data_IF_552842322685
#
_entry.id   IF_552842322685
#
_cell.length_a   1.000
_cell.length_b   1.000
_cell.length_c   1.000
_cell.angle_alpha   90.00
_cell.angle_beta   90.00
_cell.angle_gamma   90.00
#
_symmetry.space_group_name_H-M   'P 1'
#
loop_
_entity.id
_entity.type
_entity.pdbx_description
1 polymer ?
#
# COMPACT_ATOMS: atom_id res chain seq x y z
N UNK A 1 38.73 -44.88 24.49
CA UNK A 1 37.84 -43.62 24.76
C UNK A 1 37.74 -42.59 24.87
N UNK A 2 37.13 -42.05 24.02
CA UNK A 2 37.10 -40.63 23.69
C UNK A 2 36.74 -39.55 24.51
N UNK A 3 37.35 -38.01 24.74
CA UNK A 3 36.44 -37.47 23.74
C UNK A 3 36.66 -35.77 23.31
N UNK A 4 37.18 -35.95 21.99
CA UNK A 4 35.87 -35.04 20.81
C UNK A 4 36.28 -33.33 21.42
N UNK A 5 36.31 -32.83 20.89
CA UNK A 5 36.39 -31.08 20.14
C UNK A 5 35.11 -30.61 20.87
N UNK A 6 35.54 -29.93 21.55
CA UNK A 6 34.02 -28.61 21.42
C UNK A 6 34.39 -27.45 21.11
N UNK A 7 34.43 -27.12 19.87
CA UNK A 7 34.07 -25.74 19.53
C UNK A 7 32.47 -25.87 19.12
N UNK A 8 32.00 -25.26 20.49
CA UNK A 8 30.67 -24.48 20.22
C UNK A 8 30.97 -23.52 19.67
N UNK A 9 30.91 -23.19 18.18
CA UNK A 9 30.50 -21.51 17.45
C UNK A 9 29.22 -21.81 16.61
N UNK A 10 28.34 -21.28 16.23
CA UNK A 10 27.64 -20.80 15.32
C UNK A 10 26.02 -20.91 15.67
N UNK A 11 25.82 -19.74 16.48
CA UNK A 11 24.17 -19.66 16.66
C UNK A 11 24.20 -18.17 16.27
N UNK A 12 24.23 -17.41 15.34
CA UNK A 12 24.14 -15.83 14.82
C UNK A 12 24.11 -15.82 13.33
N UNK A 13 24.05 -17.22 12.48
CA UNK A 13 23.77 -16.96 11.12
C UNK A 13 23.02 -17.75 10.57
N UNK A 14 22.18 -18.60 11.10
CA UNK A 14 21.65 -19.82 10.64
C UNK A 14 20.26 -19.19 10.29
N UNK A 15 19.71 -17.87 11.05
CA UNK A 15 18.44 -17.06 10.35
C UNK A 15 18.67 -16.45 8.78
N UNK A 16 19.73 -15.97 8.88
CA UNK A 16 19.81 -14.61 7.78
C UNK A 16 18.80 -14.98 6.40
N UNK A 17 19.49 -16.03 5.60
CA UNK A 17 19.06 -16.23 4.21
C UNK A 17 17.36 -16.22 4.42
N UNK A 18 16.85 -16.59 5.92
CA UNK A 18 15.31 -16.67 5.84
C UNK A 18 14.44 -15.37 5.83
N UNK A 19 15.06 -14.25 6.66
CA UNK A 19 15.12 -13.26 7.08
C UNK A 19 15.27 -11.76 5.60
N UNK A 20 16.34 -12.37 4.80
CA UNK A 20 16.63 -11.67 3.78
C UNK A 20 15.46 -11.84 2.40
N UNK A 21 15.18 -13.56 2.33
CA UNK A 21 14.11 -14.02 1.64
C UNK A 21 12.99 -13.37 1.66
N UNK A 22 12.14 -13.36 3.20
CA UNK A 22 11.15 -12.79 3.23
C UNK A 22 11.00 -10.87 2.98
N UNK A 23 11.82 -10.43 3.19
CA UNK A 23 11.96 -8.57 2.99
C UNK A 23 12.24 -8.43 1.87
N UNK A 24 12.89 -9.25 0.87
CA UNK A 24 12.99 -9.50 -0.32
C UNK A 24 11.30 -9.44 -1.48
N UNK A 25 10.68 -10.55 -0.81
CA UNK A 25 9.25 -10.92 -1.04
C UNK A 25 8.59 -9.94 -0.89
N UNK A 26 8.51 -9.46 0.39
CA UNK A 26 7.99 -8.32 0.86
C UNK A 26 7.70 -7.07 0.00
N UNK A 27 9.30 -6.15 -0.25
CA UNK A 27 9.47 -5.40 -0.75
C UNK A 27 8.73 -5.17 -2.42
N UNK A 28 9.00 -6.60 -2.86
CA UNK A 28 8.29 -6.81 -4.24
C UNK A 28 7.22 -6.83 -4.13
N UNK A 29 5.98 -7.18 -3.45
CA UNK A 29 4.94 -7.42 -2.91
C UNK A 29 4.37 -5.39 -2.92
N UNK A 30 5.07 -5.01 -1.71
CA UNK A 30 4.85 -3.88 -1.82
C UNK A 30 5.01 -2.66 -3.04
N UNK A 31 5.80 -2.96 -3.47
CA UNK A 31 5.85 -2.48 -5.13
C UNK A 31 5.03 -2.66 -5.96
N UNK A 32 4.28 -3.85 -6.14
CA UNK A 32 3.42 -4.09 -7.06
C UNK A 32 2.11 -3.50 -6.60
N UNK A 33 1.44 -3.51 -5.13
CA UNK A 33 0.88 -2.63 -4.91
C UNK A 33 0.64 -1.05 -5.24
N UNK A 34 2.00 -0.32 -4.67
CA UNK A 34 1.95 0.80 -5.14
C UNK A 34 2.24 1.27 -6.59
N UNK A 35 2.42 -0.03 -7.24
CA UNK A 35 1.91 0.15 -9.17
C UNK A 35 0.77 -0.10 -9.37
N UNK A 36 0.01 -0.96 -8.82
CA UNK A 36 -1.53 -1.21 -9.08
C UNK A 36 -2.18 0.29 -8.40
N UNK A 37 -2.05 1.31 -7.16
CA UNK A 37 -2.60 2.28 -6.80
C UNK A 37 -2.09 3.24 -7.97
N UNK A 38 -0.85 3.54 -8.81
CA UNK A 38 -0.94 4.33 -9.49
C UNK A 38 -1.57 4.04 -11.15
N UNK A 39 -1.84 3.09 -10.88
CA UNK A 39 -2.87 2.55 -12.67
C UNK A 39 -4.19 2.79 -11.80
N UNK A 40 -4.49 2.40 -11.16
CA UNK A 40 -5.72 2.66 -10.64
C UNK A 40 -6.18 3.92 -10.99
N UNK A 41 -7.97 3.48 -11.91
CA UNK A 41 -8.96 4.39 -12.37
C UNK A 41 -9.95 4.46 -12.59
N UNK A 42 -10.57 5.52 -12.01
CA UNK A 42 -12.12 5.09 -11.88
C UNK A 42 -12.66 5.41 -13.52
N UNK A 43 -13.08 4.44 -13.70
CA UNK A 43 -13.46 3.85 -14.97
C UNK A 43 -15.11 3.34 -15.06
N UNK A 44 -15.87 2.83 -13.51
CA UNK A 44 -17.24 2.73 -13.27
C UNK A 44 -17.85 3.89 -12.20
N UNK A 45 -18.64 3.43 -11.35
CA UNK A 45 -19.04 4.19 -10.42
C UNK A 45 -18.28 4.14 -9.14
N UNK A 46 -18.13 5.58 -8.18
CA UNK A 46 -17.65 6.01 -7.30
C UNK A 46 -17.19 5.06 -6.35
N UNK A 47 -18.43 4.34 -5.77
CA UNK A 47 -18.52 2.98 -5.16
C UNK A 47 -17.70 2.32 -4.86
N UNK A 48 -17.43 1.57 -6.06
CA UNK A 48 -16.85 -0.44 -6.51
C UNK A 48 -14.99 0.65 -6.83
N UNK A 49 -15.01 2.02 -6.90
CA UNK A 49 -13.52 2.44 -7.26
C UNK A 49 -12.91 2.87 -6.27
N UNK A 50 -14.12 3.40 -5.20
CA UNK A 50 -14.00 3.10 -3.51
C UNK A 50 -13.52 2.23 -2.66
N UNK A 51 -14.33 0.96 -3.00
CA UNK A 51 -13.80 -0.31 -2.45
C UNK A 51 -12.23 -1.07 -3.36
N UNK A 52 -11.97 -1.02 -4.49
CA UNK A 52 -10.83 -1.10 -5.36
C UNK A 52 -9.79 -0.13 -4.60
N UNK A 53 -9.77 0.98 -4.34
CA UNK A 53 -8.84 1.70 -3.70
C UNK A 53 -8.66 1.32 -2.21
N UNK A 54 -9.79 1.54 -1.51
CA UNK A 54 -9.48 0.71 0.13
C UNK A 54 -8.84 -0.54 -0.21
N UNK A 55 -9.19 -1.49 -0.82
CA UNK A 55 -8.32 -2.85 -0.40
C UNK A 55 -6.85 -2.82 -0.98
N UNK A 56 -6.62 -2.08 -1.96
CA UNK A 56 -5.22 -1.78 -2.15
C UNK A 56 -4.49 -0.75 -1.12
N UNK A 57 -5.45 -0.07 -1.10
CA UNK A 57 -4.17 0.86 0.80
C UNK A 57 -4.27 0.06 2.11
N UNK A 58 -5.53 -0.23 2.10
CA UNK A 58 -5.24 -1.23 3.50
C UNK A 58 -4.03 -2.17 3.43
N UNK A 59 -3.37 -2.63 2.16
CA UNK A 59 -2.10 -3.66 2.24
C UNK A 59 -0.89 -3.04 1.87
N UNK A 60 -0.95 -1.79 1.78
CA UNK A 60 -0.05 -0.79 1.72
C UNK A 60 0.64 -0.13 2.88
N UNK A 61 1.98 -0.54 3.18
CA UNK A 61 2.69 0.10 4.10
C UNK A 61 2.88 1.62 4.11
N UNK A 62 3.04 1.93 5.22
CA UNK A 62 4.25 3.18 5.61
C UNK A 62 3.48 4.53 4.23
N UNK A 63 2.23 4.45 4.02
CA UNK A 63 1.95 5.31 3.17
C UNK A 63 1.09 6.68 3.46
N UNK A 64 1.78 7.86 3.77
CA UNK A 64 1.12 9.05 4.09
C UNK A 64 0.09 9.32 4.18
N UNK A 65 -0.59 10.04 4.90
CA UNK A 65 -2.46 10.55 4.39
C UNK A 65 -2.21 11.39 3.62
N UNK A 66 -1.37 12.40 3.28
CA UNK A 66 -1.40 13.31 1.60
C UNK A 66 -0.72 12.26 0.53
N UNK A 67 -0.10 11.33 0.81
CA UNK A 67 0.09 10.48 -0.50
C UNK A 67 -1.36 9.59 -1.05
N UNK A 68 -1.85 9.10 0.17
CA UNK A 68 -3.57 8.34 0.31
C UNK A 68 -4.15 9.23 -0.39
N UNK A 69 -4.83 10.53 -0.14
CA UNK A 69 -5.30 11.33 -0.65
C UNK A 69 -4.97 11.48 -2.10
N UNK A 70 -3.52 12.24 -2.55
CA UNK A 70 -3.33 12.08 -3.22
C UNK A 70 -3.57 11.34 -4.59
N UNK A 71 -2.97 9.66 -4.05
CA UNK A 71 -3.05 8.81 -5.33
C UNK A 71 -4.75 8.99 -5.88
N UNK A 72 -5.36 8.68 -4.79
CA UNK A 72 -6.86 8.39 -4.51
C UNK A 72 -6.87 9.75 -5.69
N UNK A 73 -7.22 10.77 -5.53
CA UNK A 73 -7.82 11.93 -6.59
C UNK A 73 -7.41 11.97 -8.03
N UNK A 74 -6.04 11.01 -7.91
CA UNK A 74 -5.54 11.21 -9.05
C UNK A 74 -6.15 10.21 -10.20
N UNK A 75 -6.28 9.30 -9.64
CA UNK A 75 -7.04 7.69 -10.22
C UNK A 75 -8.70 8.20 -10.55
N UNK A 76 -9.02 9.38 -9.83
CA UNK A 76 -10.70 9.78 -10.11
C UNK A 76 -10.74 10.23 -11.69
N UNK A 77 -12.29 10.16 -11.85
CA UNK A 77 -12.92 10.80 -13.00
C UNK A 77 -12.19 12.38 -12.69
N UNK A 78 -12.22 13.43 -14.35
CA UNK A 78 -11.82 14.78 -14.01
C UNK A 78 -12.53 15.24 -13.12
N UNK A 79 -14.16 15.74 -13.62
CA UNK A 79 -15.28 16.06 -12.88
C UNK A 79 -15.09 16.29 -11.48
N UNK A 80 -15.25 14.57 -10.66
CA UNK A 80 -15.03 14.05 -9.46
C UNK A 80 -13.98 14.45 -8.87
N UNK A 81 -12.29 14.69 -9.58
CA UNK A 81 -11.31 14.88 -8.66
C UNK A 81 -11.40 16.27 -8.52
N UNK A 82 -12.12 17.02 -9.71
CA UNK A 82 -11.94 18.49 -9.03
C UNK A 82 -12.81 19.07 -8.20
N UNK A 83 -13.81 18.17 -7.92
CA UNK A 83 -14.84 18.30 -6.89
C UNK A 83 -14.27 18.36 -5.43
N UNK A 84 -13.79 16.99 -5.21
CA UNK A 84 -13.03 16.84 -4.16
C UNK A 84 -11.96 17.25 -3.94
N UNK A 85 -10.69 18.17 -4.46
CA UNK A 85 -10.10 19.20 -4.82
C UNK A 85 -10.51 20.40 -4.29
N UNK A 86 -11.65 21.01 -4.59
CA UNK A 86 -12.20 22.10 -4.03
C UNK A 86 -12.80 21.86 -2.40
N UNK A 87 -12.81 20.30 -2.12
CA UNK A 87 -12.92 20.33 -0.76
C UNK A 87 -11.83 20.06 0.06
N UNK A 88 -10.60 20.87 -0.36
CA UNK A 88 -9.05 20.47 0.55
C UNK A 88 -9.47 19.24 1.85
N UNK A 89 -9.88 18.13 1.01
CA UNK A 89 -9.68 16.69 1.77
C UNK A 89 -8.36 16.65 2.25
N UNK A 90 -8.59 16.22 3.39
CA UNK A 90 -7.10 15.63 4.43
C UNK A 90 -6.70 14.26 4.81
N UNK A 91 -8.10 13.91 4.60
CA UNK A 91 -8.08 12.30 4.90
C UNK A 91 -8.83 11.66 4.12
N UNK A 92 -8.22 9.72 3.82
CA UNK A 92 -8.85 9.34 2.80
C UNK A 92 -10.34 9.24 2.58
N UNK A 93 -10.46 8.96 4.23
CA UNK A 93 -12.08 8.94 4.49
C UNK A 93 -13.00 10.32 3.78
N UNK A 94 -12.49 11.45 4.05
CA UNK A 94 -13.49 13.00 3.82
C UNK A 94 -13.38 12.64 2.30
N UNK A 95 -11.77 12.56 1.45
CA UNK A 95 -11.65 12.58 -0.16
C UNK A 95 -13.00 11.15 -0.28
N UNK A 96 -13.06 10.35 0.21
CA UNK A 96 -14.34 9.36 -0.58
C UNK A 96 -15.68 9.84 -0.30
N UNK A 97 -16.03 10.44 0.82
CA UNK A 97 -17.74 11.02 1.32
C UNK A 97 -17.39 11.78 0.33
N UNK A 98 -16.26 13.29 -0.11
CA UNK A 98 -17.17 13.97 -1.10
C UNK A 98 -16.91 13.50 -2.61
N UNK A 99 -16.56 12.53 -2.72
CA UNK A 99 -16.80 11.96 -4.17
C UNK A 99 -17.94 11.28 -3.98
N UNK A 100 -18.30 10.33 -3.42
CA UNK A 100 -19.67 9.72 -2.97
C UNK A 100 -20.65 10.97 -3.14
N UNK A 101 -20.27 12.11 -2.40
CA UNK A 101 -21.13 13.04 -2.54
C UNK A 101 -21.59 13.50 -4.34
N UNK A 102 -20.81 13.91 -4.51
CA UNK A 102 -20.58 14.28 -6.37
C UNK A 102 -21.19 13.11 -7.12
N UNK A 103 -21.36 11.93 -7.60
CA UNK A 103 -21.73 11.47 -8.06
C UNK A 103 -22.83 10.55 -7.47
#
# INVERSE_FOLDING_TARGET
MVPVLGLKNTSAYADVPSVALAHFEASNYQAVLRQKLRELRQVSDIEEYNGRYSSLIFCVEDMSEVDQVSYYCDGLKRATQAYVKLQNATTLSEAMDHAAKYE
#
